data_IF_217670311359
#
_entry.id   IF_217670311359
#
_cell.length_a   1.000
_cell.length_b   1.000
_cell.length_c   1.000
_cell.angle_alpha   90.00
_cell.angle_beta   90.00
_cell.angle_gamma   90.00
#
_symmetry.space_group_name_H-M   'P 1'
#
loop_
_entity.id
_entity.type
_entity.pdbx_description
1 polymer ?
#
# COMPACT_ATOMS: atom_id res chain seq x y z
N UNK A 1 1.47 -47.55 12.51
CA UNK A 1 0.72 -47.13 11.80
C UNK A 1 0.67 -45.53 11.38
N UNK A 2 1.32 -44.91 10.03
CA UNK A 2 1.85 -43.48 10.42
C UNK A 2 0.24 -42.68 9.89
N UNK A 3 -0.35 -41.87 10.86
CA UNK A 3 -1.00 -40.68 10.78
C UNK A 3 0.06 -39.14 10.37
N UNK A 4 0.08 -39.14 8.75
CA UNK A 4 0.33 -38.45 8.29
C UNK A 4 -0.71 -37.10 8.57
N UNK A 5 -0.59 -36.16 9.30
CA UNK A 5 -2.13 -35.02 9.11
C UNK A 5 -1.08 -34.18 8.85
N UNK A 6 -1.30 -33.78 7.26
CA UNK A 6 -1.37 -33.18 6.49
C UNK A 6 -1.70 -31.60 6.70
N UNK A 7 -1.05 -30.48 7.30
CA UNK A 7 -1.30 -29.26 7.40
C UNK A 7 -1.86 -29.02 6.46
N UNK A 8 -2.70 -29.31 5.55
CA UNK A 8 -3.45 -28.38 4.33
C UNK A 8 -3.61 -26.70 4.90
N UNK A 9 -2.94 -26.10 4.83
CA UNK A 9 -3.26 -24.50 4.75
C UNK A 9 -4.15 -24.36 3.80
N UNK A 10 -5.58 -24.84 4.25
CA UNK A 10 -6.42 -24.68 3.15
C UNK A 10 -7.03 -23.28 3.29
N UNK A 11 -6.44 -22.30 2.88
CA UNK A 11 -7.72 -21.30 1.81
C UNK A 11 -7.99 -20.19 3.07
N UNK A 12 -7.23 -19.26 2.54
CA UNK A 12 -7.10 -17.67 3.06
C UNK A 12 -8.27 -17.18 1.78
N UNK A 13 -9.54 -17.11 2.30
CA UNK A 13 -10.85 -17.18 1.13
C UNK A 13 -11.55 -16.58 2.58
N UNK A 14 -11.34 -15.30 2.76
CA UNK A 14 -12.19 -14.35 3.61
C UNK A 14 -12.10 -12.74 3.02
N UNK A 15 -12.45 -13.23 1.41
CA UNK A 15 -12.44 -11.78 0.57
C UNK A 15 -14.11 -11.17 1.03
N UNK A 16 -14.25 -10.69 2.00
CA UNK A 16 -15.45 -10.05 2.27
C UNK A 16 -15.38 -9.09 3.38
N UNK A 17 -14.41 -9.22 4.31
CA UNK A 17 -14.28 -8.27 5.49
C UNK A 17 -12.88 -7.91 5.99
N UNK A 18 -12.16 -8.49 4.94
CA UNK A 18 -10.83 -8.28 4.68
C UNK A 18 -10.51 -6.89 4.27
N UNK A 19 -11.50 -7.09 3.09
CA UNK A 19 -11.13 -5.90 2.08
C UNK A 19 -11.88 -4.70 2.37
N UNK A 20 -12.85 -4.69 3.17
CA UNK A 20 -12.75 -3.52 4.10
C UNK A 20 -12.26 -2.48 5.62
N UNK A 21 -11.32 -3.59 5.87
CA UNK A 21 -10.54 -3.23 7.17
C UNK A 21 -9.45 -3.07 6.47
N UNK A 22 -8.85 -3.67 5.08
CA UNK A 22 -7.66 -3.35 4.86
C UNK A 22 -7.74 -1.78 3.82
N UNK A 23 -8.91 -1.40 3.20
CA UNK A 23 -9.22 -0.88 2.38
C UNK A 23 -9.67 0.82 3.68
N UNK A 24 -10.01 0.15 4.74
CA UNK A 24 -9.69 1.51 5.85
C UNK A 24 -8.46 1.88 6.33
N UNK A 25 -7.92 0.62 6.34
CA UNK A 25 -5.76 0.53 7.16
C UNK A 25 -5.53 1.86 5.77
N UNK A 26 -5.78 1.12 4.75
CA UNK A 26 -4.99 1.99 3.40
C UNK A 26 -5.14 3.32 3.44
N UNK A 27 -6.76 3.77 3.87
CA UNK A 27 -6.75 5.24 3.90
C UNK A 27 -6.49 6.04 4.95
N UNK A 28 -6.35 5.49 5.90
CA UNK A 28 -5.70 6.22 6.88
C UNK A 28 -4.15 6.32 6.97
N UNK A 29 -3.39 5.17 6.39
CA UNK A 29 -2.18 5.38 5.83
C UNK A 29 -1.91 6.45 5.38
N UNK A 30 -2.38 6.10 3.63
CA UNK A 30 -2.68 7.50 2.80
C UNK A 30 -2.84 8.71 3.29
N UNK A 31 -3.90 8.71 4.15
CA UNK A 31 -3.72 9.89 5.06
C UNK A 31 -2.89 10.61 5.97
N UNK A 32 -2.28 9.44 6.88
CA UNK A 32 -1.32 10.07 7.32
C UNK A 32 0.16 10.52 6.72
N UNK A 33 0.43 9.75 5.45
CA UNK A 33 1.80 9.66 4.81
C UNK A 33 1.26 11.42 4.27
N UNK A 34 -0.07 12.17 3.59
CA UNK A 34 -0.07 12.73 3.06
C UNK A 34 -0.18 14.29 4.38
N UNK A 35 -0.30 14.11 5.48
CA UNK A 35 -0.50 14.45 6.81
C UNK A 35 0.96 15.01 6.81
N UNK A 36 2.21 14.27 6.59
CA UNK A 36 3.55 13.96 7.09
C UNK A 36 4.47 14.63 5.72
N UNK A 37 3.46 15.00 4.48
CA UNK A 37 4.38 15.43 3.37
C UNK A 37 5.25 14.70 2.33
N UNK A 38 4.73 13.29 3.58
CA UNK A 38 5.61 12.01 3.06
C UNK A 38 5.20 11.09 1.65
N UNK A 39 4.17 11.59 1.14
CA UNK A 39 3.34 11.12 -0.13
C UNK A 39 2.86 12.25 -0.99
N UNK A 40 2.89 12.04 -2.30
CA UNK A 40 1.89 12.54 -3.34
C UNK A 40 1.21 11.94 -4.16
N UNK A 41 0.32 12.49 -4.92
CA UNK A 41 -0.47 11.67 -5.92
C UNK A 41 0.65 11.72 -6.81
N UNK A 42 0.08 10.18 -7.95
CA UNK A 42 0.78 10.36 -8.94
C UNK A 42 0.78 11.56 -10.29
N UNK A 43 1.50 12.40 -10.86
CA UNK A 43 1.65 13.44 -11.41
C UNK A 43 1.50 14.83 -10.54
N UNK A 44 1.83 14.50 -9.35
CA UNK A 44 2.60 15.93 -8.36
C UNK A 44 3.27 16.20 -8.44
N UNK A 45 4.55 17.19 -8.05
CA UNK A 45 5.96 17.16 -8.00
C UNK A 45 5.90 16.41 -6.81
N UNK A 46 7.05 15.35 -6.61
CA UNK A 46 7.51 14.84 -5.39
C UNK A 46 8.55 15.68 -4.58
N UNK A 47 8.14 16.11 -3.26
CA UNK A 47 9.41 16.95 -2.55
C UNK A 47 10.41 15.81 -2.11
N UNK A 48 11.60 16.66 -1.80
CA UNK A 48 12.67 15.53 -1.25
C UNK A 48 12.25 15.15 0.03
N UNK A 49 11.63 15.07 0.73
CA UNK A 49 10.52 14.12 1.72
C UNK A 49 9.42 13.46 1.16
N UNK A 50 9.41 13.38 -0.05
CA UNK A 50 8.49 12.38 -0.52
C UNK A 50 9.00 11.01 -0.81
N UNK A 51 8.56 10.16 -0.09
CA UNK A 51 8.97 8.83 0.12
C UNK A 51 8.31 7.63 -0.22
N UNK A 52 6.74 8.24 -0.78
CA UNK A 52 5.81 7.30 -1.32
C UNK A 52 4.91 8.39 -2.68
N UNK A 53 4.24 6.95 -3.92
CA UNK A 53 3.31 7.48 -4.13
C UNK A 53 2.06 6.90 -4.25
N UNK A 54 1.00 8.04 -4.41
CA UNK A 54 -0.22 7.23 -3.88
C UNK A 54 -1.17 7.67 -5.62
N UNK A 55 -1.15 6.40 -6.32
CA UNK A 55 -1.93 5.88 -7.67
C UNK A 55 -3.68 5.76 -7.29
N UNK A 56 -4.24 6.41 -8.42
CA UNK A 56 -5.69 5.75 -8.50
C UNK A 56 -5.33 5.14 -9.60
N UNK A 57 -6.22 3.80 -9.36
CA UNK A 57 -6.41 3.33 -10.30
C UNK A 57 -7.91 3.02 -10.88
N UNK A 58 -7.99 2.22 -11.59
CA UNK A 58 -9.14 2.83 -12.71
C UNK A 58 -10.66 1.95 -11.89
N UNK A 59 -10.36 0.94 -11.06
CA UNK A 59 -11.36 0.99 -9.91
C UNK A 59 -11.40 1.63 -8.42
N UNK A 60 -11.08 3.22 -8.80
CA UNK A 60 -11.58 3.98 -7.44
C UNK A 60 -10.44 3.39 -6.42
N UNK A 61 -9.77 2.95 -6.13
CA UNK A 61 -8.82 1.91 -5.67
C UNK A 61 -7.82 3.30 -4.97
N UNK A 62 -7.06 3.43 -4.33
CA UNK A 62 -5.76 4.22 -4.00
C UNK A 62 -5.23 2.65 -3.43
N UNK A 63 -3.63 3.30 -4.04
CA UNK A 63 -2.77 2.17 -4.03
C UNK A 63 -1.15 3.31 -3.42
N UNK A 64 -0.72 2.48 -2.83
CA UNK A 64 0.15 3.78 -2.42
C UNK A 64 1.56 2.37 -2.91
N UNK A 65 3.02 3.27 -3.41
CA UNK A 65 3.82 3.04 -4.32
C UNK A 65 5.28 3.62 -3.30
N UNK A 66 6.16 3.05 -3.28
CA UNK A 66 7.31 3.57 -2.45
C UNK A 66 7.60 4.09 -3.46
N UNK A 67 8.18 5.43 -3.47
CA UNK A 67 8.96 6.42 -4.52
C UNK A 67 10.21 5.58 -4.12
N UNK A 68 11.41 4.97 -5.13
CA UNK A 68 12.65 5.04 -5.35
C UNK A 68 13.32 6.00 -5.75
N UNK A 69 14.06 6.83 -4.42
CA UNK A 69 14.80 8.07 -4.58
C UNK A 69 16.16 7.25 -5.08
N UNK A 70 16.49 7.11 -6.18
CA UNK A 70 17.68 7.18 -6.88
C UNK A 70 18.27 8.44 -6.59
N UNK A 71 18.82 9.03 -5.89
CA UNK A 71 19.36 10.00 -5.12
C UNK A 71 20.39 10.80 -6.26
N UNK A 72 19.87 11.60 -7.34
CA UNK A 72 20.26 12.69 -8.03
C UNK A 72 19.32 14.01 -8.15
N UNK A 73 19.37 14.91 -7.16
CA UNK A 73 18.92 16.17 -7.72
C UNK A 73 19.99 16.75 -6.29
N UNK A 74 21.19 16.64 -6.65
CA UNK A 74 22.45 17.36 -5.95
C UNK A 74 22.21 18.62 -6.72
N UNK A 75 21.99 19.78 -5.59
CA UNK A 75 22.13 21.22 -5.41
C UNK A 75 23.07 21.69 -6.72
#
# INVERSE_FOLDING_TARGET
MSANRGEGRQNTGEGGLGDDAERRATEKFISDLLARGEAVFEGQEPTPSTTHVIKREDDGRLTVRRLRFSGDSAD
#
